data_IF_748575353894
#
_entry.id   IF_748575353894
#
_cell.length_a   1.000
_cell.length_b   1.000
_cell.length_c   1.000
_cell.angle_alpha   90.00
_cell.angle_beta   90.00
_cell.angle_gamma   90.00
#
_symmetry.space_group_name_H-M   'P 1'
#
loop_
_entity.id
_entity.type
_entity.pdbx_description
1 polymer ?
#
# COMPACT_ATOMS: atom_id res chain seq x y z
N UNK A 1 -7.74 5.31 1.47
CA UNK A 1 -8.84 4.54 0.78
C UNK A 1 -8.86 3.34 0.32
N UNK A 2 -9.80 2.49 0.51
CA UNK A 2 -9.37 1.17 -0.65
C UNK A 2 -9.55 1.49 -2.01
N UNK A 3 -9.12 1.01 -2.92
CA UNK A 3 -9.47 1.06 -4.28
C UNK A 3 -10.87 0.50 -4.21
N UNK A 4 -11.78 0.41 -5.53
CA UNK A 4 -12.51 -0.55 -6.49
C UNK A 4 -12.19 -1.85 -6.44
N UNK A 5 -11.97 -2.68 -6.29
CA UNK A 5 -11.32 -4.42 -6.61
C UNK A 5 -11.60 -4.63 -7.68
N UNK A 6 -13.16 -4.63 -7.42
CA UNK A 6 -13.65 -5.25 -8.86
C UNK A 6 -13.28 -4.05 -9.99
N UNK A 7 -13.47 -3.18 -10.30
CA UNK A 7 -13.60 -2.68 -11.22
C UNK A 7 -11.98 -2.53 -11.65
N UNK A 8 -10.86 -2.51 -10.86
CA UNK A 8 -9.25 -2.99 -11.11
C UNK A 8 -9.26 -4.42 -11.76
N UNK A 9 -10.25 -5.39 -11.25
CA UNK A 9 -9.95 -6.83 -11.63
C UNK A 9 -10.80 -6.77 -13.08
N UNK A 10 -11.60 -6.14 -13.40
CA UNK A 10 -12.35 -6.38 -14.88
C UNK A 10 -11.58 -5.14 -15.99
N UNK A 11 -10.43 -4.31 -15.43
CA UNK A 11 -9.76 -3.37 -16.29
C UNK A 11 -10.19 -2.03 -16.46
N UNK A 12 -11.50 -2.00 -15.73
CA UNK A 12 -11.83 -0.63 -15.23
C UNK A 12 -11.34 0.79 -14.78
N UNK A 13 -9.86 0.85 -15.60
CA UNK A 13 -8.92 1.51 -15.10
C UNK A 13 -9.67 3.38 -15.02
N UNK A 14 -10.16 3.58 -15.78
CA UNK A 14 -11.01 4.87 -15.80
C UNK A 14 -11.88 5.51 -14.56
N UNK A 15 -12.50 4.18 -14.32
CA UNK A 15 -13.07 4.75 -12.92
C UNK A 15 -12.86 4.14 -11.49
N UNK A 16 -11.35 3.42 -11.68
CA UNK A 16 -10.59 3.19 -10.63
C UNK A 16 -9.79 5.22 -10.38
N UNK A 17 -9.20 5.20 -12.08
CA UNK A 17 -8.45 6.64 -11.77
C UNK A 17 -9.23 7.90 -10.94
N UNK A 18 -10.43 7.90 -11.64
CA UNK A 18 -11.69 9.12 -11.38
C UNK A 18 -12.01 9.24 -9.99
N UNK A 19 -11.87 8.15 -9.27
CA UNK A 19 -12.42 7.68 -8.22
C UNK A 19 -11.32 8.01 -6.96
N UNK A 20 -9.89 7.70 -7.17
CA UNK A 20 -8.57 7.91 -6.53
C UNK A 20 -8.72 9.33 -6.76
N UNK A 21 -8.76 10.17 -8.08
CA UNK A 21 -8.68 12.04 -8.03
C UNK A 21 -9.74 12.58 -6.93
N UNK A 22 -10.84 11.80 -6.74
CA UNK A 22 -11.68 12.76 -6.70
C UNK A 22 -11.59 12.75 -4.96
N UNK A 23 -11.04 11.66 -4.19
CA UNK A 23 -10.55 11.62 -3.00
C UNK A 23 -9.42 12.40 -2.99
N UNK A 24 -8.50 12.25 -3.94
CA UNK A 24 -7.21 13.15 -3.86
C UNK A 24 -7.37 14.86 -3.65
N UNK A 25 -8.40 15.34 -4.62
CA UNK A 25 -8.77 16.64 -4.36
C UNK A 25 -9.72 17.36 -3.06
N UNK A 26 -10.47 15.73 -2.91
CA UNK A 26 -11.14 16.36 -1.44
C UNK A 26 -9.77 16.22 -0.26
N UNK A 27 -9.25 15.49 -0.36
CA UNK A 27 -8.01 15.83 1.03
C UNK A 27 -7.23 16.99 0.92
N UNK A 28 -6.52 17.36 -0.66
CA UNK A 28 -5.81 18.78 -0.53
C UNK A 28 -5.62 19.36 0.16
N UNK A 29 -4.86 19.96 0.40
CA UNK A 29 -4.28 20.86 1.53
C UNK A 29 -4.74 20.76 2.91
N UNK A 30 -5.78 19.26 3.19
CA UNK A 30 -5.97 19.20 4.20
C UNK A 30 -5.58 17.72 5.02
N UNK A 31 -5.44 16.76 4.58
CA UNK A 31 -5.04 15.37 4.93
C UNK A 31 -3.92 15.04 3.70
N UNK A 32 -2.70 13.65 3.88
CA UNK A 32 -2.10 12.67 3.47
C UNK A 32 -3.63 11.93 2.99
N UNK A 33 -3.28 11.12 1.34
CA UNK A 33 -4.24 10.00 0.89
C UNK A 33 -3.40 9.30 0.78
N UNK A 34 -3.65 7.99 1.61
CA UNK A 34 -3.04 6.75 1.21
C UNK A 34 -4.28 5.78 0.79
N UNK A 35 -3.63 5.41 -0.55
CA UNK A 35 -4.51 4.11 -1.41
C UNK A 35 -4.19 2.92 -0.99
N UNK A 36 -4.79 2.11 -0.51
CA UNK A 36 -4.56 1.02 -0.63
C UNK A 36 -5.31 -0.14 -1.92
N UNK A 37 -4.67 -0.62 -2.32
CA UNK A 37 -4.56 -1.31 -3.25
C UNK A 37 -4.93 -2.91 -3.59
N UNK A 38 -4.84 -3.58 -2.20
CA UNK A 38 -4.89 -4.45 -1.73
C UNK A 38 -4.28 -5.46 -2.52
N UNK A 39 -2.94 -5.87 -2.37
CA UNK A 39 -2.25 -6.19 -3.40
C UNK A 39 -2.17 -8.29 -3.56
N UNK A 40 -2.35 -8.55 -2.34
CA UNK A 40 -3.15 -10.21 -2.55
C UNK A 40 -4.15 -10.48 -3.49
N UNK A 41 -4.98 -9.96 -3.43
CA UNK A 41 -6.17 -9.52 -4.57
C UNK A 41 -5.70 -9.35 -6.00
N UNK A 42 -4.72 -9.13 -6.60
CA UNK A 42 -4.42 -8.46 -7.85
C UNK A 42 -2.99 -9.33 -8.35
N UNK A 43 -3.49 -9.62 -9.75
CA UNK A 43 -1.89 -10.38 -10.75
C UNK A 43 -1.02 -9.10 -10.50
N UNK A 44 0.32 -9.51 -11.28
CA UNK A 44 1.28 -8.54 -10.97
C UNK A 44 1.06 -7.32 -12.39
N UNK A 45 0.52 -7.49 -13.05
CA UNK A 45 0.45 -6.83 -14.33
C UNK A 45 -0.82 -5.39 -13.74
N UNK A 46 -1.62 -5.93 -13.05
CA UNK A 46 -2.82 -5.38 -12.35
C UNK A 46 -2.16 -4.23 -11.03
N UNK A 47 -1.44 -4.87 -10.49
CA UNK A 47 -0.20 -4.07 -9.46
C UNK A 47 0.15 -3.31 -10.11
N UNK A 48 0.75 -3.06 -11.78
CA UNK A 48 1.95 -2.31 -12.13
C UNK A 48 0.63 -0.93 -12.45
N UNK A 49 -0.30 -1.40 -13.10
CA UNK A 49 -1.34 -0.66 -13.89
C UNK A 49 -1.76 0.13 -12.71
N UNK A 50 -2.01 -0.20 -10.98
CA UNK A 50 -1.87 0.44 -9.92
C UNK A 50 -1.03 1.30 -9.63
N UNK A 51 -0.06 0.84 -9.61
CA UNK A 51 1.23 1.85 -9.38
C UNK A 51 0.91 3.05 -10.45
N UNK A 52 0.94 3.09 -11.83
CA UNK A 52 0.74 4.49 -12.65
C UNK A 52 -0.41 5.53 -12.45
N UNK A 53 -1.80 4.21 -11.80
CA UNK A 53 -2.77 5.01 -11.68
C UNK A 53 -2.69 5.85 -10.28
N UNK A 54 -2.41 5.59 -9.45
CA UNK A 54 -2.02 5.97 -8.13
C UNK A 54 -1.22 7.67 -8.31
N UNK A 55 0.11 6.97 -9.21
CA UNK A 55 0.82 8.23 -9.36
C UNK A 55 0.49 9.10 -10.00
N UNK A 56 -0.54 9.19 -10.83
CA UNK A 56 -1.56 10.26 -12.00
C UNK A 56 -2.46 10.64 -11.06
N UNK A 57 -2.69 10.23 -9.73
CA UNK A 57 -4.06 10.92 -9.31
C UNK A 57 -4.19 11.61 -8.01
N UNK A 58 -3.10 11.78 -8.03
CA UNK A 58 -2.62 12.70 -6.76
C UNK A 58 -2.54 12.15 -5.54
N UNK A 59 -2.32 11.22 -5.38
CA UNK A 59 -2.52 10.69 -4.14
C UNK A 59 -0.97 10.38 -3.80
N UNK A 60 -0.37 10.59 -2.17
CA UNK A 60 0.67 10.66 -1.39
C UNK A 60 0.82 9.12 -1.29
N UNK A 61 0.42 8.57 -0.70
CA UNK A 61 0.89 7.17 -0.93
C UNK A 61 0.19 5.67 -1.59
N UNK A 62 0.78 4.69 -2.10
CA UNK A 62 0.43 4.00 -2.38
C UNK A 62 0.71 2.79 -0.99
N UNK A 63 -0.12 1.75 -0.14
CA UNK A 63 -0.35 0.91 0.37
C UNK A 63 -0.62 -0.53 0.19
N UNK A 64 -0.37 -1.16 0.47
CA UNK A 64 0.04 -2.77 0.29
C UNK A 64 -1.47 -3.52 0.46
N UNK A 65 -2.54 -3.62 1.61
CA UNK A 65 -2.75 -4.16 2.40
C UNK A 65 -3.88 -3.21 3.52
N UNK A 66 -5.32 -3.79 3.31
CA UNK A 66 -6.30 -3.37 4.49
C UNK A 66 -5.84 -4.36 6.04
N UNK A 67 -5.47 -5.49 5.44
CA UNK A 67 -5.19 -6.23 7.30
C UNK A 67 -6.44 -6.72 7.47
N UNK A 68 -7.40 -7.10 6.57
CA UNK A 68 -8.11 -7.96 6.29
C UNK A 68 -9.04 -8.94 5.73
N UNK A 69 -7.85 -8.91 4.77
CA UNK A 69 -8.50 -9.74 3.38
C UNK A 69 -7.30 -11.10 3.76
N UNK A 70 -6.93 -11.81 3.07
CA UNK A 70 -5.94 -12.75 2.73
C UNK A 70 -4.41 -13.22 2.64
N UNK A 71 -4.11 -11.79 2.62
CA UNK A 71 -2.28 -11.85 2.77
C UNK A 71 -2.20 -10.45 3.10
N UNK A 72 -0.72 -10.41 3.38
CA UNK A 72 -0.37 -8.67 3.61
C UNK A 72 1.09 -8.48 2.81
N UNK A 73 1.63 -7.50 3.38
CA UNK A 73 2.68 -7.12 2.39
C UNK A 73 3.81 -7.68 2.14
N UNK A 74 4.18 -8.09 1.12
CA UNK A 74 5.16 -8.86 0.43
C UNK A 74 6.31 -8.09 -0.01
N UNK A 75 7.89 -8.64 0.49
CA UNK A 75 8.81 -7.62 -0.26
C UNK A 75 8.92 -7.66 -1.32
N UNK A 76 8.12 -8.78 -2.72
CA UNK A 76 8.07 -8.79 -3.98
C UNK A 76 7.16 -7.48 -4.46
N UNK A 77 6.02 -7.39 -3.76
CA UNK A 77 5.10 -6.32 -3.58
C UNK A 77 5.68 -4.89 -3.84
N UNK A 78 6.77 -4.45 -2.65
CA UNK A 78 7.53 -3.71 -2.36
C UNK A 78 8.50 -3.50 -3.61
N UNK A 79 9.11 -4.37 -3.77
CA UNK A 79 10.14 -4.10 -4.79
C UNK A 79 9.44 -4.02 -6.16
N UNK A 80 8.50 -4.02 -6.63
CA UNK A 80 7.61 -4.05 -7.95
C UNK A 80 6.76 -2.16 -7.72
N UNK A 81 6.45 -2.02 -6.31
CA UNK A 81 5.89 -0.66 -6.38
C UNK A 81 7.51 0.17 -6.11
N UNK A 82 8.47 0.06 -6.11
CA UNK A 82 9.55 1.02 -5.90
C UNK A 82 9.95 0.79 -7.24
N UNK A 83 9.94 -0.15 -8.55
CA UNK A 83 10.07 0.00 -10.26
C UNK A 83 9.15 0.84 -10.69
N UNK A 84 7.81 0.85 -10.07
CA UNK A 84 6.57 1.30 -11.24
C UNK A 84 6.25 2.70 -10.37
N UNK A 85 6.32 3.08 -9.13
CA UNK A 85 5.50 4.07 -9.05
C UNK A 85 6.85 5.72 -9.46
N UNK A 86 5.49 6.54 -9.52
CA UNK A 86 6.05 7.88 -9.00
C UNK A 86 7.18 8.71 -8.25
N UNK A 87 8.15 9.70 -8.41
CA UNK A 87 8.92 10.43 -7.20
C UNK A 87 7.63 10.90 -6.36
N UNK A 88 6.67 11.28 -6.66
CA UNK A 88 6.02 11.82 -5.96
C UNK A 88 4.93 10.90 -5.11
N UNK A 89 5.10 9.67 -5.38
CA UNK A 89 4.38 8.79 -4.60
C UNK A 89 5.20 7.86 -3.22
N UNK A 90 4.68 8.17 -1.95
CA UNK A 90 5.72 7.16 -0.82
C UNK A 90 4.69 5.58 -0.98
N UNK A 91 5.41 4.91 -0.14
CA UNK A 91 4.64 3.95 0.22
C UNK A 91 5.05 3.26 1.54
N UNK A 92 3.67 2.15 1.43
CA UNK A 92 3.23 2.26 2.78
C UNK A 92 3.77 0.28 2.79
N UNK A 93 4.07 -0.45 3.18
CA UNK A 93 4.01 -1.76 3.80
C UNK A 93 2.75 -2.07 5.15
N UNK A 94 1.94 -2.64 4.96
CA UNK A 94 0.89 -3.13 5.73
C UNK A 94 0.49 -4.62 6.19
N UNK A 95 0.14 -5.07 7.69
CA UNK A 95 -0.19 -6.63 7.17
C UNK A 95 1.11 -7.53 7.16
N UNK A 96 1.72 -8.01 7.90
CA UNK A 96 2.67 -9.60 7.60
C UNK A 96 3.92 -9.43 8.03
N UNK A 97 3.76 -8.26 8.52
CA UNK A 97 5.77 -7.75 9.19
C UNK A 97 5.57 -7.74 10.95
N UNK A 98 6.42 -9.21 10.88
CA UNK A 98 6.30 -10.33 12.38
C UNK A 98 7.49 -9.86 12.76
N UNK A 99 8.49 -9.18 12.32
CA UNK A 99 9.74 -8.97 12.95
C UNK A 99 10.75 -7.91 12.88
N UNK A 100 11.57 -7.49 13.56
CA UNK A 100 12.57 -6.33 13.18
C UNK A 100 12.86 -6.55 12.00
N UNK A 101 13.33 -7.67 11.64
CA UNK A 101 14.35 -7.85 10.31
C UNK A 101 13.26 -7.61 9.20
N UNK A 102 12.33 -7.89 8.95
CA UNK A 102 11.36 -8.13 8.29
C UNK A 102 11.20 -6.67 8.10
N UNK A 103 10.88 -5.75 9.42
CA UNK A 103 10.49 -4.19 8.83
C UNK A 103 11.63 -3.59 8.38
N UNK A 104 13.22 -4.14 9.20
CA UNK A 104 14.63 -3.24 8.13
C UNK A 104 14.64 -3.91 6.51
N UNK A 105 14.16 -4.90 6.27
CA UNK A 105 14.03 -5.14 4.67
C UNK A 105 13.46 -4.21 4.04
N UNK A 106 12.00 -4.50 4.80
CA UNK A 106 11.18 -3.09 4.18
C UNK A 106 11.08 -1.88 3.72
N UNK A 107 12.10 -1.20 4.69
CA UNK A 107 12.65 -0.06 4.69
C UNK A 107 13.77 -0.22 4.03
N UNK A 108 14.65 -0.84 3.90
CA UNK A 108 15.76 -0.93 2.80
C UNK A 108 15.24 -1.24 1.00
N UNK A 109 13.89 -1.86 0.96
CA UNK A 109 13.09 -1.32 -0.51
C UNK A 109 12.76 -0.65 -0.62
N UNK A 110 12.57 0.51 0.12
CA UNK A 110 12.38 1.99 0.04
C UNK A 110 11.13 2.56 0.63
N UNK A 111 10.14 1.62 1.62
CA UNK A 111 9.16 1.46 2.44
C UNK A 111 9.45 2.99 3.00
N UNK A 112 8.12 4.05 3.06
CA UNK A 112 8.64 5.07 4.24
C UNK A 112 7.67 4.91 4.98
N UNK A 113 6.82 3.73 5.08
CA UNK A 113 6.10 3.60 6.59
C UNK A 113 5.64 2.18 6.28
N UNK A 114 5.76 1.89 7.87
CA UNK A 114 5.14 0.36 8.42
C UNK A 114 4.03 0.48 8.69
N UNK A 115 2.98 -0.57 8.09
CA UNK A 115 1.37 -0.55 9.31
C UNK A 115 1.88 -1.83 10.12
N UNK A 116 2.31 -1.71 11.01
CA UNK A 116 2.06 -3.33 11.77
C UNK A 116 2.09 -3.07 13.46
N UNK A 117 1.32 -3.80 14.14
CA UNK A 117 0.91 -3.66 15.26
C UNK A 117 2.00 -4.54 16.60
N UNK A 118 2.79 -5.71 15.59
CA UNK A 118 3.50 -6.53 16.51
C UNK A 118 4.88 -5.78 16.91
N UNK A 119 5.53 -5.29 15.30
CA UNK A 119 6.56 -4.12 15.76
C UNK A 119 6.58 -3.22 17.41
N UNK A 120 5.64 -2.30 17.19
CA UNK A 120 5.20 -1.54 18.08
C UNK A 120 5.13 -2.69 19.70
N UNK A 121 4.48 -3.56 19.98
CA UNK A 121 4.70 -4.69 20.83
C UNK A 121 6.23 -5.20 20.84
N UNK A 122 6.78 -5.17 20.50
CA UNK A 122 8.51 -6.04 20.19
C UNK A 122 9.33 -4.66 20.51
N UNK A 123 8.91 -3.29 19.93
CA UNK A 123 9.72 -2.12 20.69
C UNK A 123 9.17 -1.54 21.62
N UNK A 124 8.33 -2.08 22.66
CA UNK A 124 7.86 -1.61 23.95
C UNK A 124 7.90 -2.80 24.80
N UNK A 125 8.72 -3.88 24.41
CA UNK A 125 9.28 -5.22 25.24
C UNK A 125 8.22 -5.90 25.60
N UNK A 126 6.64 -5.79 24.89
CA UNK A 126 5.76 -6.71 24.93
C UNK A 126 5.83 -7.56 24.25
N UNK A 127 4.83 -8.93 24.90
CA UNK A 127 4.56 -9.93 24.63
C UNK A 127 3.94 -9.75 23.01
N UNK A 128 4.01 -10.73 22.24
CA UNK A 128 3.85 -10.63 20.33
C UNK A 128 3.30 -11.60 20.28
N UNK A 129 2.66 -12.23 21.08
CA UNK A 129 2.98 -14.29 20.57
C UNK A 129 1.67 -14.32 20.14
N UNK A 130 0.60 -12.86 20.19
CA UNK A 130 -0.47 -13.02 19.72
C UNK A 130 -0.88 -12.11 18.66
N UNK A 131 -2.38 -12.54 18.06
CA UNK A 131 -2.44 -11.50 17.53
C UNK A 131 -3.14 -10.25 18.43
#
# INVERSE_FOLDING_TARGET
>A
MVISIGAAREGDWGYVQADIAAVAEACKGKALLKVIIETCLLTENEKIAMCDIVTRSGADYIKTSTGFSTGGATFDDIKLFSEHIGSNVKMKAAGGISSLDDAERFISLGCDRLGTSRIVKLAKGLDASGY
#
